data_IF_480273607115
#
_entry.id   IF_480273607115
#
_cell.length_a   1.000
_cell.length_b   1.000
_cell.length_c   1.000
_cell.angle_alpha   90.00
_cell.angle_beta   90.00
_cell.angle_gamma   90.00
#
_symmetry.space_group_name_H-M   'P 1'
#
loop_
_entity.id
_entity.type
_entity.pdbx_description
1 polymer ?
#
# COMPACT_ATOMS: atom_id res chain seq x y z
N UNK A 1 15.72 -2.92 16.71
CA UNK A 1 14.69 -4.20 16.56
C UNK A 1 14.98 -4.29 15.54
N UNK A 2 14.74 -3.88 14.32
CA UNK A 2 15.45 -4.36 13.04
C UNK A 2 16.05 -5.63 12.36
N UNK A 3 17.05 -4.53 13.12
CA UNK A 3 18.60 -5.98 13.30
C UNK A 3 18.96 -6.92 13.93
N UNK A 4 18.01 -7.05 15.17
CA UNK A 4 17.40 -8.37 15.96
C UNK A 4 16.87 -8.88 14.95
N UNK A 5 16.03 -8.82 14.38
CA UNK A 5 15.13 -9.97 13.51
C UNK A 5 16.17 -9.89 12.09
N UNK A 6 16.97 -9.73 11.69
CA UNK A 6 17.49 -9.96 10.73
C UNK A 6 18.54 -10.83 11.41
N UNK A 7 19.52 -10.72 12.28
CA UNK A 7 20.12 -11.44 12.74
C UNK A 7 19.33 -12.85 13.48
N UNK A 8 18.41 -12.88 14.08
CA UNK A 8 17.64 -14.29 14.49
C UNK A 8 17.34 -14.74 13.36
N UNK A 9 16.44 -13.85 12.04
CA UNK A 9 16.05 -14.70 10.16
C UNK A 9 17.60 -15.97 10.00
N UNK A 10 19.01 -14.50 10.18
CA UNK A 10 20.16 -15.39 10.16
C UNK A 10 20.40 -16.56 10.26
N UNK A 11 20.87 -16.38 11.95
CA UNK A 11 20.74 -17.69 12.74
C UNK A 11 19.95 -19.01 12.54
N UNK A 12 18.74 -18.49 12.25
CA UNK A 12 17.56 -19.91 11.76
C UNK A 12 17.71 -20.26 10.44
N UNK A 13 18.12 -19.75 9.47
CA UNK A 13 18.08 -20.30 8.43
C UNK A 13 19.47 -20.86 8.03
N UNK A 14 20.76 -20.42 8.90
CA UNK A 14 21.89 -21.12 9.13
C UNK A 14 21.86 -22.38 9.72
N UNK A 15 21.08 -22.42 10.56
CA UNK A 15 20.95 -24.04 11.64
C UNK A 15 20.12 -24.53 10.90
N UNK A 16 19.33 -24.04 10.01
CA UNK A 16 18.22 -25.49 8.92
C UNK A 16 19.07 -26.09 8.17
N UNK A 17 20.25 -24.75 7.50
CA UNK A 17 20.72 -25.42 6.57
C UNK A 17 22.31 -26.25 6.93
N UNK A 18 22.66 -25.96 8.06
CA UNK A 18 23.42 -26.55 8.53
C UNK A 18 22.56 -28.01 8.95
N UNK A 19 21.84 -28.43 9.53
CA UNK A 19 21.13 -29.54 9.75
C UNK A 19 21.24 -30.65 9.04
N UNK A 20 21.12 -29.93 7.35
CA UNK A 20 21.08 -30.69 6.00
C UNK A 20 22.24 -30.73 5.93
N UNK A 21 23.27 -30.32 6.16
CA UNK A 21 24.24 -30.74 5.64
C UNK A 21 25.23 -31.58 6.57
N UNK A 22 24.90 -31.75 7.85
CA UNK A 22 24.81 -32.86 8.14
C UNK A 22 24.61 -34.37 7.60
N UNK A 23 23.68 -34.40 7.21
CA UNK A 23 22.81 -35.61 6.52
C UNK A 23 23.60 -36.30 5.30
N UNK A 24 24.73 -35.23 4.79
CA UNK A 24 25.24 -35.84 4.04
C UNK A 24 25.01 -36.32 2.22
N UNK A 25 23.80 -35.72 2.09
CA UNK A 25 23.27 -36.20 0.88
C UNK A 25 23.11 -34.67 -0.14
N UNK A 26 24.15 -34.89 -1.19
CA UNK A 26 24.31 -33.79 -1.76
C UNK A 26 22.53 -33.27 -2.61
N UNK A 27 21.07 -34.81 -2.92
CA UNK A 27 20.45 -33.83 -3.14
C UNK A 27 19.66 -33.54 -2.41
N UNK A 28 19.36 -33.54 -0.83
CA UNK A 28 19.14 -32.36 -0.31
C UNK A 28 19.67 -31.48 0.56
N UNK A 29 21.01 -31.50 -0.15
CA UNK A 29 21.51 -30.19 -0.13
C UNK A 29 21.80 -28.86 -0.83
N UNK A 30 21.34 -29.39 -2.14
CA UNK A 30 20.53 -28.69 -3.23
C UNK A 30 19.32 -28.05 -2.97
N UNK A 31 18.27 -29.19 -2.62
CA UNK A 31 17.03 -28.51 -2.58
C UNK A 31 16.49 -27.50 -1.25
N UNK A 32 17.54 -28.28 -0.43
CA UNK A 32 17.27 -27.01 0.82
C UNK A 32 17.96 -25.90 0.53
N UNK A 33 19.37 -25.38 -0.33
CA UNK A 33 19.72 -24.10 -0.58
C UNK A 33 18.47 -23.59 -1.35
N UNK A 34 17.88 -24.31 -1.86
CA UNK A 34 16.42 -23.74 -2.91
C UNK A 34 15.45 -22.49 -1.48
N UNK A 35 15.15 -23.68 -0.68
CA UNK A 35 14.10 -23.32 0.14
C UNK A 35 14.65 -22.15 1.33
N UNK A 36 15.99 -22.30 1.19
CA UNK A 36 16.56 -21.37 2.18
C UNK A 36 16.50 -19.81 1.09
N UNK A 37 16.51 -19.80 -0.08
CA UNK A 37 16.39 -18.58 -0.84
C UNK A 37 15.27 -18.08 -0.98
N UNK A 38 13.92 -19.24 -1.35
CA UNK A 38 12.65 -18.77 -0.71
C UNK A 38 12.16 -18.14 0.31
N UNK A 39 12.73 -18.85 1.64
CA UNK A 39 12.20 -18.91 3.26
C UNK A 39 13.52 -17.06 2.95
N UNK A 40 13.87 -16.72 2.74
CA UNK A 40 15.26 -15.90 3.47
C UNK A 40 14.46 -14.69 2.51
N UNK A 41 13.94 -14.71 0.81
CA UNK A 41 12.93 -13.79 0.54
C UNK A 41 11.66 -13.32 1.06
N UNK A 42 11.08 -14.42 2.00
CA UNK A 42 10.09 -14.43 2.62
C UNK A 42 9.76 -13.98 3.86
N UNK A 43 10.98 -14.44 4.58
CA UNK A 43 11.45 -13.56 5.88
C UNK A 43 11.45 -11.89 5.53
N UNK A 44 12.62 -11.61 4.73
CA UNK A 44 12.75 -10.53 4.85
C UNK A 44 11.35 -9.25 3.86
N UNK A 45 10.16 -9.89 3.62
CA UNK A 45 9.29 -9.36 3.35
C UNK A 45 8.54 -9.25 4.78
N UNK A 46 8.28 -10.13 5.17
CA UNK A 46 7.97 -10.09 6.48
C UNK A 46 8.12 -8.72 7.37
N UNK A 47 9.65 -8.92 7.43
CA UNK A 47 10.57 -7.76 8.21
C UNK A 47 10.75 -6.55 7.85
N UNK A 48 10.55 -6.60 6.16
CA UNK A 48 10.41 -5.30 5.82
C UNK A 48 9.71 -4.56 4.71
N UNK A 49 8.80 -3.84 4.99
CA UNK A 49 8.28 -3.20 3.58
C UNK A 49 8.46 -2.46 2.51
N UNK A 50 9.89 -2.67 2.98
CA UNK A 50 10.45 -1.80 1.08
C UNK A 50 11.85 -1.77 1.17
N UNK A 51 12.21 -3.52 1.14
CA UNK A 51 13.79 -4.15 0.90
C UNK A 51 13.70 -4.29 -0.38
N UNK A 52 15.22 -4.02 -1.12
CA UNK A 52 15.06 -4.13 -2.58
C UNK A 52 15.14 -6.03 -2.39
N UNK A 53 15.10 -6.43 -4.10
CA UNK A 53 15.74 -7.53 -4.28
C UNK A 53 17.08 -8.32 -3.72
N UNK A 54 17.53 -7.75 -3.27
CA UNK A 54 19.14 -7.93 -3.40
C UNK A 54 19.27 -8.12 -1.61
N UNK A 55 17.77 -8.08 -0.87
CA UNK A 55 18.30 -7.95 0.84
C UNK A 55 18.14 -9.50 0.96
N UNK A 56 17.26 -10.13 0.00
CA UNK A 56 17.13 -11.92 0.42
C UNK A 56 18.13 -12.56 -0.19
N UNK A 57 18.86 -11.81 -1.22
CA UNK A 57 19.98 -13.05 -1.72
C UNK A 57 21.40 -12.46 -0.61
N UNK A 58 21.46 -11.22 -0.07
CA UNK A 58 22.11 -11.51 0.57
C UNK A 58 21.92 -12.39 1.79
N UNK A 59 21.26 -12.05 2.30
CA UNK A 59 20.39 -13.22 3.76
C UNK A 59 20.85 -14.56 3.37
N UNK A 60 20.24 -15.10 2.36
CA UNK A 60 20.56 -16.32 1.63
C UNK A 60 21.68 -16.63 1.79
N UNK A 61 22.80 -16.39 0.68
CA UNK A 61 23.88 -15.99 0.46
C UNK A 61 25.19 -16.40 2.29
N UNK A 62 24.35 -15.31 2.83
CA UNK A 62 25.32 -15.22 4.35
C UNK A 62 24.99 -16.57 5.03
N UNK A 63 23.87 -16.83 4.87
CA UNK A 63 23.37 -17.67 6.01
C UNK A 63 24.16 -19.82 5.30
N UNK A 64 24.00 -19.09 3.96
CA UNK A 64 24.85 -20.69 3.77
C UNK A 64 26.16 -20.43 3.43
N UNK A 65 27.00 -19.51 3.62
CA UNK A 65 28.15 -19.69 3.64
C UNK A 65 28.64 -19.81 4.96
N UNK A 66 27.82 -19.36 6.04
CA UNK A 66 28.20 -19.28 7.89
C UNK A 66 28.19 -20.97 7.55
N UNK A 67 26.96 -21.39 7.49
CA UNK A 67 27.06 -22.90 7.87
C UNK A 67 27.70 -23.80 6.82
N UNK A 68 28.53 -23.37 5.91
CA UNK A 68 29.77 -24.28 5.12
C UNK A 68 30.80 -23.74 5.77
N UNK A 69 31.08 -22.85 6.26
CA UNK A 69 32.36 -22.54 7.29
C UNK A 69 32.35 -22.78 8.50
N UNK A 70 30.96 -23.53 9.00
CA UNK A 70 30.82 -24.00 10.49
C UNK A 70 31.35 -25.68 10.04
N UNK A 71 30.98 -26.18 8.78
CA UNK A 71 30.96 -27.59 8.75
C UNK A 71 32.51 -27.71 8.38
N UNK A 72 33.03 -27.09 7.87
CA UNK A 72 34.62 -27.16 7.73
C UNK A 72 35.34 -27.05 8.83
N UNK A 73 35.13 -25.74 9.64
CA UNK A 73 35.74 -25.59 10.54
C UNK A 73 35.92 -27.04 12.11
N UNK A 74 34.60 -27.28 12.13
CA UNK A 74 34.28 -28.60 12.96
C UNK A 74 34.57 -29.97 12.38
N UNK A 75 34.98 -29.61 11.31
CA UNK A 75 35.68 -30.83 10.10
C UNK A 75 34.64 -31.68 10.19
N UNK A 76 33.69 -31.96 9.94
CA UNK A 76 31.85 -32.82 9.91
C UNK A 76 32.11 -33.54 8.50
N UNK A 77 32.72 -33.15 8.07
CA UNK A 77 32.49 -33.49 6.46
C UNK A 77 32.03 -31.93 5.22
N UNK A 78 31.59 -32.48 4.44
CA UNK A 78 30.87 -31.31 3.22
C UNK A 78 32.26 -30.53 2.38
N UNK A 79 32.87 -31.88 1.46
CA UNK A 79 33.91 -30.48 1.32
C UNK A 79 33.78 -31.03 -0.60
N UNK A 80 32.04 -31.49 -0.87
CA UNK A 80 32.10 -32.18 -2.19
C UNK A 80 31.59 -30.75 -2.83
N UNK A 81 32.11 -30.83 -4.74
CA UNK A 81 31.67 -29.82 -5.15
C UNK A 81 30.09 -29.20 -5.08
N UNK A 82 29.26 -30.32 -4.67
CA UNK A 82 27.84 -30.11 -4.63
C UNK A 82 27.59 -29.04 -3.74
N UNK A 83 28.41 -28.81 -2.30
CA UNK A 83 28.01 -27.98 -1.10
C UNK A 83 28.38 -26.36 -1.42
N UNK A 84 29.21 -26.64 -2.51
CA UNK A 84 30.02 -25.14 -3.00
C UNK A 84 28.79 -24.63 -4.21
N UNK A 85 28.13 -25.58 -4.83
CA UNK A 85 27.12 -25.20 -5.65
C UNK A 85 25.69 -24.58 -5.33
N UNK A 86 25.45 -25.34 -4.29
CA UNK A 86 24.50 -24.98 -2.94
C UNK A 86 24.56 -23.52 -2.82
N UNK A 87 25.59 -23.41 -2.60
CA UNK A 87 26.13 -22.02 -1.47
C UNK A 87 25.74 -20.49 -3.04
N UNK A 88 25.49 -21.36 -4.39
CA UNK A 88 25.32 -20.31 -5.66
C UNK A 88 23.88 -20.76 -5.54
N UNK A 89 23.27 -21.40 -5.86
CA UNK A 89 21.80 -22.04 -5.56
C UNK A 89 20.84 -20.89 -4.79
N UNK A 90 21.33 -20.54 -3.78
CA UNK A 90 20.63 -20.29 -2.51
C UNK A 90 20.11 -18.23 -3.07
N UNK A 91 21.08 -18.19 -3.44
CA UNK A 91 20.76 -16.57 -3.42
C UNK A 91 19.80 -16.33 -4.82
N UNK A 92 20.45 -17.47 -6.15
CA UNK A 92 20.29 -17.58 -7.06
C UNK A 92 18.92 -17.50 -7.35
N UNK A 93 18.29 -18.49 -6.41
CA UNK A 93 16.67 -19.34 -5.98
C UNK A 93 16.18 -17.85 -5.23
N UNK A 94 16.69 -16.74 -4.34
CA UNK A 94 16.14 -15.54 -3.61
C UNK A 94 15.77 -14.88 -4.92
N UNK A 95 16.82 -14.49 -5.76
CA UNK A 95 16.77 -13.42 -6.98
C UNK A 95 15.60 -13.66 -8.06
N UNK A 96 15.34 -15.10 -8.24
CA UNK A 96 14.44 -15.75 -9.27
C UNK A 96 12.92 -15.47 -8.28
N UNK A 97 13.01 -15.76 -6.98
CA UNK A 97 11.54 -15.65 -6.14
C UNK A 97 11.15 -14.23 -6.26
N UNK A 98 12.34 -13.41 -5.87
CA UNK A 98 11.74 -11.92 -6.08
C UNK A 98 11.27 -11.62 -7.06
N UNK A 99 11.86 -12.08 -8.49
CA UNK A 99 11.45 -11.56 -9.95
C UNK A 99 10.26 -12.08 -10.14
N UNK A 100 9.84 -12.91 -10.20
CA UNK A 100 8.48 -14.28 -10.28
C UNK A 100 7.38 -12.96 -8.78
N UNK A 101 7.64 -12.71 -7.99
CA UNK A 101 6.73 -12.27 -7.23
C UNK A 101 6.35 -10.31 -7.49
N UNK A 102 8.03 -9.99 -8.26
CA UNK A 102 7.60 -8.34 -8.69
C UNK A 102 6.57 -8.71 -9.72
N UNK A 103 6.61 -9.62 -10.68
CA UNK A 103 5.64 -9.59 -11.81
C UNK A 103 4.41 -10.15 -11.40
N UNK A 104 3.43 -9.90 -9.98
CA UNK A 104 2.53 -10.07 -9.92
C UNK A 104 1.85 -8.34 -9.39
N UNK A 105 2.73 -7.24 -10.88
CA UNK A 105 2.35 -6.12 -10.58
C UNK A 105 0.76 -6.07 -10.44
N UNK A 106 0.04 -5.04 -9.62
CA UNK A 106 -1.50 -5.25 -10.05
C UNK A 106 -2.43 -4.65 -11.20
N UNK A 107 -1.25 -3.72 -11.47
CA UNK A 107 -1.57 -3.11 -12.85
C UNK A 107 -0.75 -2.09 -12.92
N UNK A 108 -0.86 -0.80 -14.19
CA UNK A 108 -0.09 0.11 -13.71
C UNK A 108 -1.12 1.60 -14.25
N UNK A 109 -0.51 2.26 -12.93
CA UNK A 109 -1.21 3.58 -12.72
C UNK A 109 -2.10 4.42 -14.03
N UNK A 110 -3.46 4.48 -14.18
CA UNK A 110 -3.98 5.03 -15.12
C UNK A 110 -3.49 6.47 -15.63
N UNK A 111 -3.16 7.29 -14.48
CA UNK A 111 -2.62 8.67 -14.66
C UNK A 111 -1.28 8.63 -14.85
N UNK A 112 0.04 8.07 -14.01
CA UNK A 112 1.18 7.83 -14.35
C UNK A 112 2.03 7.13 -15.54
N UNK A 113 1.02 5.86 -15.88
CA UNK A 113 1.73 5.16 -16.06
C UNK A 113 2.61 4.07 -15.46
N UNK A 114 2.71 4.38 -14.23
CA UNK A 114 4.12 3.91 -13.52
C UNK A 114 3.60 2.34 -13.00
N UNK A 115 4.49 1.18 -12.74
CA UNK A 115 3.73 -0.25 -12.25
C UNK A 115 3.40 0.13 -10.69
N UNK A 116 1.95 -0.38 -10.77
CA UNK A 116 1.76 -0.21 -9.35
C UNK A 116 2.22 -1.86 -8.52
N UNK A 117 2.50 -0.95 -7.09
CA UNK A 117 3.24 -2.26 -5.73
C UNK A 117 1.44 -2.68 -5.40
N UNK A 118 1.57 -3.63 -4.88
CA UNK A 118 0.26 -3.96 -3.53
C UNK A 118 0.58 -2.76 -2.51
N UNK A 119 -0.36 -2.45 -2.03
CA UNK A 119 -0.80 -1.22 -1.25
C UNK A 119 -0.67 -0.25 -1.47
N UNK A 120 -0.22 0.20 -2.69
CA UNK A 120 0.36 1.66 -3.13
C UNK A 120 -0.65 1.81 -4.08
N UNK A 121 -1.82 1.43 -4.37
CA UNK A 121 -2.97 1.96 -5.36
C UNK A 121 -4.38 2.04 -4.65
N UNK A 122 -5.15 2.79 -5.34
CA UNK A 122 -6.39 2.92 -4.82
C UNK A 122 -7.66 3.22 -6.41
N UNK A 123 -8.39 2.92 -6.31
CA UNK A 123 -9.42 2.64 -7.12
C UNK A 123 -10.24 4.24 -6.90
N UNK A 124 -10.24 5.03 -7.80
CA UNK A 124 -11.15 6.24 -7.45
C UNK A 124 -12.45 6.02 -7.82
N UNK A 125 -12.84 6.35 -6.92
CA UNK A 125 -14.73 6.65 -6.46
C UNK A 125 -15.47 6.78 -7.77
N UNK A 126 -14.77 7.39 -8.26
CA UNK A 126 -15.66 8.57 -9.56
C UNK A 126 -15.60 7.48 -10.86
N UNK A 127 -13.89 7.37 -11.42
CA UNK A 127 -13.85 6.79 -12.49
C UNK A 127 -13.98 4.95 -12.93
N UNK A 128 -13.90 4.67 -11.09
CA UNK A 128 -13.22 3.44 -11.48
C UNK A 128 -11.93 2.99 -11.59
N UNK A 129 -10.98 3.74 -11.92
CA UNK A 129 -9.71 3.39 -12.16
C UNK A 129 -8.55 3.49 -10.98
N UNK A 130 -7.34 2.78 -11.34
CA UNK A 130 -6.92 2.38 -10.28
C UNK A 130 -5.18 3.83 -10.64
N UNK A 131 -5.20 4.08 -8.92
CA UNK A 131 -4.05 4.89 -9.47
C UNK A 131 -3.12 5.28 -8.28
N UNK A 132 -1.76 5.28 -8.47
CA UNK A 132 -1.11 4.84 -7.63
C UNK A 132 -1.33 6.48 -6.50
N UNK A 133 -0.87 6.76 -5.01
CA UNK A 133 -0.66 7.42 -4.37
C UNK A 133 -0.01 8.92 -4.30
N UNK A 134 0.90 8.90 -5.52
CA UNK A 134 1.66 9.63 -5.52
C UNK A 134 1.34 11.25 -5.66
N UNK A 135 1.43 12.57 -5.52
CA UNK A 135 0.41 13.88 -5.40
C UNK A 135 -0.10 13.91 -6.70
N UNK A 136 0.68 14.20 -7.56
CA UNK A 136 0.40 14.01 -8.79
C UNK A 136 -0.48 13.36 -9.57
N UNK A 137 -0.90 12.01 -9.09
CA UNK A 137 -1.93 11.10 -9.34
C UNK A 137 -3.08 11.20 -8.61
N UNK A 138 -3.00 11.12 -7.08
CA UNK A 138 -4.20 10.90 -6.42
C UNK A 138 -3.95 12.50 -5.41
N UNK A 139 -5.08 13.31 -5.66
CA UNK A 139 -5.53 13.98 -4.71
C UNK A 139 -6.25 13.82 -3.15
N UNK A 140 -5.29 13.56 -2.57
CA UNK A 140 -5.64 12.64 -0.99
C UNK A 140 -6.76 13.80 0.03
N UNK A 141 -7.12 15.23 -0.49
CA UNK A 141 -7.87 16.25 0.39
C UNK A 141 -9.14 15.67 -0.16
N UNK A 142 -9.63 15.66 -1.85
CA UNK A 142 -10.34 15.50 -2.50
C UNK A 142 -10.84 13.87 -2.62
N UNK A 143 -10.18 13.32 -2.23
CA UNK A 143 -10.12 11.81 -2.45
C UNK A 143 -10.57 11.41 -3.78
N UNK A 144 -9.84 11.75 -4.46
CA UNK A 144 -10.15 11.64 -6.39
C UNK A 144 -8.72 11.29 -6.80
N UNK A 145 -8.58 10.93 -8.05
CA UNK A 145 -7.89 11.20 -8.83
C UNK A 145 -7.22 12.34 -9.56
N UNK A 146 -6.17 12.98 -10.04
CA UNK A 146 -6.32 14.21 -10.80
C UNK A 146 -6.54 14.24 -11.75
N UNK A 147 -7.21 13.58 -13.07
CA UNK A 147 -7.57 13.88 -14.17
C UNK A 147 -9.29 13.64 -13.44
N UNK A 148 -9.68 13.15 -12.36
CA UNK A 148 -11.65 13.16 -12.58
C UNK A 148 -11.38 15.00 -11.01
N UNK A 149 -10.47 15.17 -10.56
CA UNK A 149 -10.57 16.52 -10.34
C UNK A 149 -10.56 17.86 -10.88
N UNK A 150 -9.59 17.90 -12.19
CA UNK A 150 -9.30 18.86 -12.81
C UNK A 150 -10.56 18.97 -14.44
N UNK A 151 -11.27 17.59 -14.17
CA UNK A 151 -12.44 18.03 -15.08
C UNK A 151 -13.48 17.91 -14.35
N UNK A 152 -13.36 17.94 -12.82
CA UNK A 152 -14.80 18.10 -12.09
C UNK A 152 -15.72 17.05 -12.04
N UNK A 153 -15.38 16.04 -12.36
CA UNK A 153 -16.45 14.86 -12.50
C UNK A 153 -17.12 14.42 -11.54
N UNK A 154 -17.93 14.61 -11.46
CA UNK A 154 -19.35 14.65 -10.20
C UNK A 154 -19.71 13.08 -9.83
N UNK A 155 -19.61 12.73 -8.57
CA UNK A 155 -20.13 11.47 -8.25
C UNK A 155 -21.24 11.11 -7.93
N UNK A 156 -21.69 12.03 -7.04
CA UNK A 156 -23.11 12.67 -6.40
C UNK A 156 -24.10 12.72 -7.54
N UNK A 157 -25.57 12.11 -7.32
CA UNK A 157 -26.59 11.78 -8.38
C UNK A 157 -27.01 13.42 -8.79
N UNK A 158 -26.87 13.27 -10.24
CA UNK A 158 -27.09 14.73 -10.55
C UNK A 158 -28.91 14.69 -10.31
N UNK A 159 -29.64 13.64 -10.08
CA UNK A 159 -31.17 13.92 -9.88
C UNK A 159 -31.89 14.84 -8.42
N UNK A 160 -32.87 15.74 -9.00
CA UNK A 160 -32.96 16.87 -8.12
C UNK A 160 -34.22 15.93 -7.07
N UNK A 161 -34.53 15.08 -7.31
CA UNK A 161 -35.39 14.10 -6.15
C UNK A 161 -34.20 13.50 -4.87
N UNK A 162 -33.22 13.13 -5.59
CA UNK A 162 -32.05 12.79 -4.30
C UNK A 162 -31.76 13.58 -3.61
N UNK A 163 -31.23 14.82 -4.09
CA UNK A 163 -30.68 16.05 -3.19
C UNK A 163 -32.27 16.51 -2.10
N UNK A 164 -33.52 16.61 -2.85
CA UNK A 164 -34.40 16.88 -1.81
C UNK A 164 -35.04 15.74 -0.96
N UNK A 165 -34.41 14.46 -1.25
CA UNK A 165 -34.72 13.52 -0.11
C UNK A 165 -33.56 13.62 1.14
N UNK A 166 -32.07 13.73 0.67
CA UNK A 166 -31.29 13.68 1.69
C UNK A 166 -31.18 14.84 2.18
N UNK A 167 -31.10 16.15 2.41
CA UNK A 167 -30.86 18.06 2.28
C UNK A 167 -32.54 18.78 2.38
N UNK A 168 -33.80 18.51 2.29
CA UNK A 168 -34.44 19.08 2.13
C UNK A 168 -34.68 19.83 0.97
N UNK A 169 -35.83 20.96 0.95
CA UNK A 169 -36.03 21.51 -0.36
C UNK A 169 -34.32 22.64 -0.93
N UNK A 170 -34.78 23.21 -1.76
CA UNK A 170 -33.88 24.02 -2.90
C UNK A 170 -33.67 25.44 -1.90
N UNK A 171 -32.58 26.04 -1.04
CA UNK A 171 -32.96 27.03 -0.58
C UNK A 171 -32.92 28.55 -1.98
N UNK A 172 -34.11 29.22 -1.58
CA UNK A 172 -34.16 30.35 -2.66
C UNK A 172 -33.67 31.46 -2.59
N UNK A 173 -33.05 31.46 -1.43
CA UNK A 173 -32.64 32.55 -1.23
C UNK A 173 -30.80 32.74 -0.38
N UNK A 174 -29.78 33.32 -0.44
CA UNK A 174 -28.16 33.35 0.12
C UNK A 174 -27.26 32.90 -0.64
N UNK A 175 -26.44 32.82 -0.59
CA UNK A 175 -25.33 32.17 -1.39
C UNK A 175 -24.41 30.88 -0.77
N UNK A 176 -24.25 30.01 -1.91
CA UNK A 176 -23.26 29.36 -1.30
C UNK A 176 -21.63 29.37 -0.81
N UNK A 177 -21.35 29.19 0.55
CA UNK A 177 -20.45 29.77 1.31
C UNK A 177 -18.61 29.30 0.44
N UNK A 178 -18.90 27.92 -0.23
CA UNK A 178 -17.86 27.67 -0.82
C UNK A 178 -17.56 28.12 -2.10
N UNK A 179 -18.30 28.60 -3.09
CA UNK A 179 -18.38 29.08 -3.75
C UNK A 179 -19.04 30.58 -4.33
N UNK A 180 -20.00 31.35 -3.47
CA UNK A 180 -20.49 32.79 -3.54
C UNK A 180 -21.60 33.02 -4.71
N UNK A 181 -21.97 31.61 -5.76
CA UNK A 181 -22.74 31.72 -6.28
C UNK A 181 -24.45 31.71 -5.72
N UNK A 182 -24.92 32.82 -6.25
CA UNK A 182 -26.47 33.29 -5.84
C UNK A 182 -27.49 31.54 -5.61
N UNK A 183 -28.48 31.61 -4.61
CA UNK A 183 -29.46 30.51 -4.49
C UNK A 183 -30.33 30.21 -6.12
N UNK A 184 -30.07 31.52 -6.89
CA UNK A 184 -30.71 31.62 -8.28
C UNK A 184 -30.21 30.61 -9.59
N UNK A 185 -29.20 30.92 -9.55
CA UNK A 185 -28.28 30.90 -10.07
C UNK A 185 -27.70 29.12 -9.90
N UNK A 186 -27.45 28.33 -8.82
CA UNK A 186 -26.96 26.89 -8.52
C UNK A 186 -28.01 26.83 -7.62
N UNK A 187 -28.55 25.16 -7.45
CA UNK A 187 -28.89 24.48 -6.41
C UNK A 187 -28.28 24.24 -5.27
N UNK A 188 -28.77 25.21 -4.17
CA UNK A 188 -28.52 25.76 -3.15
C UNK A 188 -29.13 24.80 -2.00
N UNK A 189 -27.81 24.29 -1.18
CA UNK A 189 -29.17 23.49 -0.01
C UNK A 189 -27.90 23.15 1.35
N UNK A 190 -28.50 23.54 1.99
CA UNK A 190 -28.26 23.15 3.42
C UNK A 190 -27.78 22.66 4.24
N UNK A 191 -26.86 22.06 5.12
CA UNK A 191 -26.53 21.00 5.56
C UNK A 191 -27.48 20.77 7.12
N UNK A 192 -27.78 19.52 6.73
CA UNK A 192 -28.94 18.92 7.79
C UNK A 192 -28.72 19.16 9.42
N UNK A 193 -27.21 19.08 9.37
CA UNK A 193 -26.60 19.34 11.21
C UNK A 193 -26.67 21.20 11.33
N UNK A 194 -25.48 21.63 10.46
CA UNK A 194 -25.18 23.10 11.19
C UNK A 194 -26.01 23.87 10.17
N UNK A 195 -26.80 23.74 9.12
CA UNK A 195 -27.66 24.30 8.04
C UNK A 195 -26.84 25.50 7.02
N UNK A 196 -25.40 25.21 7.14
CA UNK A 196 -24.38 25.46 5.92
C UNK A 196 -25.01 25.63 4.68
N UNK A 197 -24.98 26.77 3.98
CA UNK A 197 -25.68 26.59 2.67
C UNK A 197 -24.77 26.55 1.66
N UNK A 198 -24.61 25.43 1.03
CA UNK A 198 -23.97 25.03 0.00
C UNK A 198 -24.79 24.46 -1.64
N UNK A 199 -23.72 24.82 -2.77
CA UNK A 199 -24.59 24.03 -3.67
C UNK A 199 -24.19 22.82 -3.95
N UNK A 200 -25.09 22.31 -4.88
CA UNK A 200 -24.91 20.42 -5.17
C UNK A 200 -23.14 20.14 -5.56
N UNK A 201 -22.93 21.04 -6.42
CA UNK A 201 -21.59 21.27 -7.22
C UNK A 201 -20.27 21.01 -6.22
N UNK A 202 -20.58 22.00 -5.11
CA UNK A 202 -19.84 21.99 -3.82
C UNK A 202 -19.90 20.70 -2.88
N UNK A 203 -21.34 20.50 -2.80
CA UNK A 203 -21.27 19.03 -1.80
C UNK A 203 -20.16 17.82 -2.91
N UNK A 204 -20.30 17.80 -3.84
CA UNK A 204 -19.68 16.71 -4.28
C UNK A 204 -18.29 16.70 -4.13
N UNK A 205 -17.43 18.25 -4.16
CA UNK A 205 -16.56 18.44 -4.09
C UNK A 205 -15.92 18.39 -2.90
N UNK A 206 -17.00 18.88 -1.89
CA UNK A 206 -16.23 17.99 -0.56
C UNK A 206 -16.65 16.65 0.06
N UNK A 207 -16.92 15.56 -1.25
CA UNK A 207 -17.25 14.40 -1.61
C UNK A 207 -19.07 14.23 -0.23
N UNK A 208 -19.53 15.22 -0.51
CA UNK A 208 -20.56 14.68 0.85
C UNK A 208 -20.43 15.04 1.91
N UNK A 209 -19.36 15.71 2.30
CA UNK A 209 -19.20 15.82 3.56
C UNK A 209 -19.31 17.63 3.80
N UNK A 210 -19.98 17.54 4.95
CA UNK A 210 -20.06 19.52 5.47
C UNK A 210 -18.70 19.86 5.50
N UNK A 211 -18.15 20.79 5.04
CA UNK A 211 -16.73 21.46 5.51
C UNK A 211 -16.99 21.88 6.39
N UNK A 212 -17.81 22.42 7.29
CA UNK A 212 -17.97 22.93 8.66
C UNK A 212 -18.29 22.20 9.99
N UNK A 213 -19.11 21.18 9.67
CA UNK A 213 -19.00 19.96 10.90
C UNK A 213 -19.19 18.85 10.75
N UNK A 214 -18.50 18.64 9.59
CA UNK A 214 -17.61 17.44 9.23
C UNK A 214 -19.13 16.36 9.02
N UNK A 215 -20.01 16.22 9.19
CA UNK A 215 -21.72 15.95 9.03
C UNK A 215 -21.74 15.24 7.49
N UNK A 216 -22.15 14.29 7.19
CA UNK A 216 -22.04 13.21 5.90
C UNK A 216 -23.44 13.14 5.34
N UNK A 217 -24.03 13.15 4.57
CA UNK A 217 -25.19 12.73 3.81
C UNK A 217 -25.20 11.27 3.85
N UNK A 218 -26.56 10.78 4.54
CA UNK A 218 -26.69 9.49 4.92
C UNK A 218 -26.85 8.55 3.36
N UNK A 219 -27.44 8.98 2.68
CA UNK A 219 -27.20 7.94 1.35
C UNK A 219 -26.42 8.41 0.47
N UNK A 220 -25.06 8.23 0.79
CA UNK A 220 -23.82 8.57 0.03
C UNK A 220 -24.14 7.28 -0.89
N UNK A 221 -23.39 7.40 -2.12
CA UNK A 221 -23.37 6.44 -3.10
C UNK A 221 -22.04 5.76 -2.77
N UNK A 222 -22.12 4.26 -3.21
CA UNK A 222 -21.18 3.01 -2.33
C UNK A 222 -20.11 3.23 -2.95
N UNK A 223 -19.45 3.84 -3.60
CA UNK A 223 -18.39 3.99 -4.11
C UNK A 223 -17.52 4.57 -2.98
N UNK A 224 -17.95 5.77 -2.12
CA UNK A 224 -17.64 6.92 -1.63
C UNK A 224 -17.76 6.38 -0.31
N UNK A 225 -18.75 5.51 -0.24
CA UNK A 225 -18.53 4.85 1.54
C UNK A 225 -17.15 4.25 2.05
N UNK A 226 -16.63 4.01 1.58
CA UNK A 226 -14.98 3.36 1.94
C UNK A 226 -13.98 4.82 2.19
N UNK A 227 -14.56 5.34 1.91
CA UNK A 227 -13.21 7.19 1.97
C UNK A 227 -14.12 7.82 2.82
N UNK A 228 -15.03 7.55 3.25
CA UNK A 228 -15.77 8.74 4.37
C UNK A 228 -16.40 8.06 6.13
N UNK A 229 -15.96 8.71 6.86
CA UNK A 229 -15.83 8.12 7.99
C UNK A 229 -15.19 8.27 9.18
N UNK A 230 -15.02 8.20 10.51
CA UNK A 230 -13.68 8.32 11.55
C UNK A 230 -12.93 8.27 11.64
N UNK A 231 -12.64 6.87 10.70
CA UNK A 231 -11.92 5.63 10.74
C UNK A 231 -11.18 5.73 9.06
N UNK A 232 -11.74 6.79 7.99
CA UNK A 232 -11.25 6.51 7.23
C UNK A 232 -9.90 7.46 6.76
N UNK A 233 -9.74 8.48 7.67
CA UNK A 233 -8.18 9.78 7.58
C UNK A 233 -7.50 8.69 8.52
N UNK A 234 -7.55 7.91 9.43
CA UNK A 234 -7.10 7.08 10.06
C UNK A 234 -6.39 5.91 9.63
N UNK A 235 -7.06 5.17 8.80
CA UNK A 235 -6.75 3.55 8.20
C UNK A 235 -6.14 3.70 6.91
N UNK A 236 -6.66 5.27 5.99
CA UNK A 236 -6.11 5.42 5.03
C UNK A 236 -4.62 6.34 5.19
N UNK A 237 -3.96 5.81 6.03
CA UNK A 237 -2.43 6.00 6.45
C UNK A 237 -2.09 4.88 5.60
N UNK A 238 -0.85 5.30 4.43
CA UNK A 238 -0.21 4.34 3.55
C UNK A 238 0.35 3.68 4.40
N UNK A 239 -0.20 2.18 4.54
CA UNK A 239 0.84 1.90 5.68
C UNK A 239 2.51 1.84 5.67
N UNK A 240 3.39 2.51 4.62
CA UNK A 240 4.63 2.54 4.91
C UNK A 240 4.84 4.23 5.24
N UNK A 241 3.74 4.83 5.95
CA UNK A 241 4.34 6.19 5.98
C UNK A 241 3.86 6.45 7.94
N UNK A 242 5.46 5.63 8.21
CA UNK A 242 5.61 6.43 9.47
C UNK A 242 6.15 7.57 9.54
N UNK A 243 5.29 8.61 10.33
CA UNK A 243 5.83 9.76 10.73
C UNK A 243 7.56 9.80 11.22
N UNK A 244 7.94 10.55 10.77
CA UNK A 244 9.29 10.92 10.52
C UNK A 244 9.00 12.06 11.48
N UNK A 245 8.96 11.58 13.17
CA UNK A 245 8.52 12.67 14.33
C UNK A 245 9.72 13.35 13.78
N UNK A 246 9.89 14.46 13.76
CA UNK A 246 10.93 15.36 14.19
C UNK A 246 11.44 15.23 15.52
N UNK A 247 12.43 14.92 16.00
CA UNK A 247 12.95 14.66 17.35
C UNK A 247 13.62 16.09 17.15
N UNK A 248 13.60 17.09 18.53
CA UNK A 248 13.39 17.91 19.07
C UNK A 248 14.80 18.54 18.84
N UNK A 249 14.81 19.65 18.30
CA UNK A 249 15.66 20.72 18.49
C UNK A 249 15.39 21.31 19.57
N UNK A 250 16.14 21.05 20.93
CA UNK A 250 15.79 21.39 22.72
C UNK A 250 17.91 21.55 22.98
#
# INVERSE_FOLDING_TARGET
>A
MLVINLLAALGILTLIYFLVLLVGHSGLTVLSSVLVGFGSQALVRLLREQSGPLSGALLSLSATLVAVFLMWSLNLGGRGPWDWFAVLVAPASAIISSFIASRKSLGHCFVCRSPLRAGQSVICPRCGQETCLLPDCWDHRHLRCRPCFDRGVVVLPIQPGWWTRQLGKRATQGQCVSCYKDAGEADLRECGRCRWPMCCRCWDHHNAQCPRCRWIIPEVPAPLRGFLGDGAAEEYRPQGSRRVSAAGGG
#
